data_IF_327796604831
#
_entry.id   IF_327796604831
#
_cell.length_a   1.000
_cell.length_b   1.000
_cell.length_c   1.000
_cell.angle_alpha   90.00
_cell.angle_beta   90.00
_cell.angle_gamma   90.00
#
_symmetry.space_group_name_H-M   'P 1'
#
loop_
_entity.id
_entity.type
_entity.pdbx_description
1 polymer ?
#
# COMPACT_ATOMS: atom_id res chain seq x y z
N UNK A 1 -4.05 10.59 -40.68
CA UNK A 1 -3.22 9.25 -40.35
C UNK A 1 -2.63 9.35 -38.62
N UNK A 2 -4.33 8.87 -37.73
CA UNK A 2 -4.06 8.66 -36.67
C UNK A 2 -3.65 7.73 -35.89
N UNK A 3 -2.46 7.65 -35.71
CA UNK A 3 -1.68 5.87 -34.64
C UNK A 3 -1.94 6.61 -33.27
N UNK A 4 -3.30 6.03 -32.51
CA UNK A 4 -3.82 5.76 -31.28
C UNK A 4 -2.77 4.87 -30.77
N UNK A 5 -1.84 5.42 -29.59
CA UNK A 5 -1.49 4.05 -28.80
C UNK A 5 -1.96 3.59 -28.20
N UNK A 6 -1.93 2.51 -28.01
CA UNK A 6 -2.85 1.66 -27.40
C UNK A 6 -2.37 0.95 -26.11
N UNK A 7 -2.24 1.93 -25.49
CA UNK A 7 -2.30 2.15 -23.91
C UNK A 7 -3.72 1.38 -23.34
N UNK A 8 -2.98 0.23 -22.97
CA UNK A 8 -3.63 -1.31 -22.52
C UNK A 8 -4.64 -0.73 -21.44
N UNK A 9 -5.96 -0.16 -21.05
CA UNK A 9 -7.07 0.46 -20.58
C UNK A 9 -6.74 -0.80 -19.05
N UNK A 10 -6.50 -0.16 -18.22
CA UNK A 10 -6.24 -0.45 -16.91
C UNK A 10 -7.91 -0.83 -16.55
N UNK A 11 -7.58 -1.99 -15.77
CA UNK A 11 -9.07 -2.79 -15.27
C UNK A 11 -9.56 -2.22 -13.96
N UNK A 12 -8.94 -1.34 -13.48
CA UNK A 12 -9.37 -0.40 -12.27
C UNK A 12 -8.96 1.12 -12.41
N UNK A 13 -9.31 2.12 -11.49
CA UNK A 13 -9.77 3.16 -11.50
C UNK A 13 -9.56 3.68 -9.92
N UNK A 14 -8.00 4.43 -9.88
CA UNK A 14 -7.69 5.32 -8.71
C UNK A 14 -8.42 6.60 -8.60
N UNK A 15 -8.91 6.83 -7.25
CA UNK A 15 -9.23 7.95 -6.91
C UNK A 15 -9.34 8.52 -5.87
N UNK A 16 -8.68 9.50 -5.49
CA UNK A 16 -8.36 10.07 -4.79
C UNK A 16 -8.49 11.84 -4.19
N UNK A 17 -8.59 11.88 -3.51
CA UNK A 17 -9.67 13.51 -2.44
C UNK A 17 -8.74 13.77 -1.61
N UNK A 18 -8.79 15.75 -1.37
CA UNK A 18 -7.83 15.98 -0.52
C UNK A 18 -8.95 16.23 0.72
N UNK A 19 -8.68 16.17 1.61
CA UNK A 19 -9.89 16.67 3.22
C UNK A 19 -8.83 16.74 4.35
N UNK A 20 -9.63 17.67 5.23
CA UNK A 20 -9.02 16.99 6.77
C UNK A 20 -9.27 16.56 7.39
N UNK A 21 -10.14 15.50 7.22
CA UNK A 21 -10.44 14.31 7.94
C UNK A 21 -10.58 13.03 6.87
N UNK A 22 -10.03 11.81 7.55
CA UNK A 22 -10.39 10.55 6.73
C UNK A 22 -12.06 10.16 6.40
N UNK A 23 -12.67 11.49 7.40
CA UNK A 23 -14.46 10.93 7.17
C UNK A 23 -14.72 11.72 6.19
N UNK A 24 -14.18 13.50 6.12
CA UNK A 24 -14.74 14.01 5.17
C UNK A 24 -13.86 13.35 3.80
N UNK A 25 -13.02 13.00 3.77
CA UNK A 25 -12.57 12.25 1.88
C UNK A 25 -13.53 11.16 1.79
N UNK A 26 -13.84 9.88 2.95
CA UNK A 26 -15.00 9.64 2.45
C UNK A 26 -16.28 10.04 2.08
N UNK A 27 -16.61 10.96 2.37
CA UNK A 27 -18.21 11.49 2.12
C UNK A 27 -17.49 12.48 0.76
N UNK A 28 -16.28 13.21 0.33
CA UNK A 28 -16.31 13.52 -0.96
C UNK A 28 -15.93 12.29 -1.79
N UNK A 29 -15.03 11.07 -1.57
CA UNK A 29 -15.67 10.13 -2.28
C UNK A 29 -16.60 9.16 -2.79
N UNK A 30 -17.65 9.61 -1.38
CA UNK A 30 -19.16 8.73 -2.33
C UNK A 30 -19.84 10.22 -2.98
N UNK A 31 -19.59 11.23 -2.99
CA UNK A 31 -19.91 11.71 -4.08
C UNK A 31 -19.18 11.43 -5.47
N UNK A 32 -18.29 11.04 -6.24
CA UNK A 32 -17.33 11.01 -7.55
C UNK A 32 -17.50 9.37 -7.52
N UNK A 33 -17.99 8.63 -6.73
CA UNK A 33 -18.00 6.89 -7.13
C UNK A 33 -19.54 6.33 -6.89
N UNK A 34 -19.98 6.05 -8.06
CA UNK A 34 -21.54 5.81 -8.44
C UNK A 34 -21.84 4.42 -7.52
N UNK A 35 -21.06 3.65 -6.84
CA UNK A 35 -21.53 3.11 -5.69
C UNK A 35 -20.82 2.88 -4.68
N UNK A 36 -21.58 2.85 -3.47
CA UNK A 36 -21.22 2.79 -1.67
C UNK A 36 -20.23 2.51 -1.43
N UNK A 37 -19.27 3.63 -0.87
CA UNK A 37 -18.24 2.63 -0.02
C UNK A 37 -18.41 1.77 0.28
N UNK A 38 -17.52 0.14 0.43
CA UNK A 38 -17.69 -0.99 1.69
C UNK A 38 -16.33 -1.15 1.92
N UNK A 39 -15.91 -0.52 3.14
CA UNK A 39 -15.09 -1.06 3.46
C UNK A 39 -14.56 -2.57 4.50
N UNK A 40 -15.48 -3.39 4.63
CA UNK A 40 -15.20 -5.18 4.77
C UNK A 40 -14.71 -5.53 4.00
N UNK A 41 -14.65 -5.59 3.01
CA UNK A 41 -13.09 -5.97 2.21
C UNK A 41 -11.96 -5.01 1.39
N UNK A 42 -11.86 -4.36 2.62
CA UNK A 42 -10.62 -3.56 2.56
C UNK A 42 -9.51 -5.13 3.39
N UNK A 43 -8.53 -4.72 2.00
CA UNK A 43 -7.19 -6.00 1.95
C UNK A 43 -6.21 -5.16 2.51
N UNK A 44 -6.11 -4.20 2.65
CA UNK A 44 -4.45 -3.32 2.74
C UNK A 44 -5.05 -1.63 2.78
N UNK A 45 -3.89 -1.06 4.13
CA UNK A 45 -4.10 0.26 3.93
C UNK A 45 -2.31 1.01 3.75
N UNK A 46 -2.59 1.42 3.08
CA UNK A 46 -1.16 2.29 2.79
C UNK A 46 -1.38 3.28 3.72
N UNK A 47 -0.05 3.66 4.28
CA UNK A 47 0.24 4.93 4.65
C UNK A 47 1.37 5.72 3.90
N UNK A 48 1.88 6.76 3.69
CA UNK A 48 2.84 7.47 3.34
C UNK A 48 3.38 7.83 4.21
N UNK A 49 5.09 7.26 3.82
CA UNK A 49 6.09 7.90 5.18
C UNK A 49 5.79 9.31 5.39
N UNK A 50 5.05 10.30 5.03
CA UNK A 50 5.16 11.68 5.61
C UNK A 50 4.03 11.96 6.27
N UNK A 51 2.92 11.20 6.49
CA UNK A 51 2.03 11.16 6.89
C UNK A 51 2.09 10.58 8.34
N UNK A 52 2.95 9.26 7.88
CA UNK A 52 3.46 8.43 9.11
C UNK A 52 4.66 9.06 10.02
N UNK A 53 5.43 9.81 9.65
CA UNK A 53 6.18 11.21 10.31
C UNK A 53 5.72 12.12 10.93
N UNK A 54 4.87 12.83 10.11
CA UNK A 54 4.26 14.27 10.57
C UNK A 54 3.39 14.28 11.58
N UNK A 55 2.63 13.51 11.34
CA UNK A 55 0.62 13.56 12.16
C UNK A 55 0.67 11.95 12.95
N UNK A 56 1.50 11.13 12.70
CA UNK A 56 1.65 9.89 12.82
C UNK A 56 0.01 9.24 12.25
N UNK A 57 -0.04 8.09 13.29
CA UNK A 57 -1.26 7.17 13.56
C UNK A 57 -2.59 7.48 13.89
N UNK A 58 -2.68 8.74 14.56
CA UNK A 58 -3.57 9.01 15.61
C UNK A 58 -4.65 8.91 14.29
N UNK A 59 -4.94 10.27 13.10
CA UNK A 59 -5.82 10.30 12.55
C UNK A 59 -6.62 8.98 11.72
N UNK A 60 -5.77 7.89 12.11
CA UNK A 60 -6.07 6.63 11.41
C UNK A 60 -6.72 5.80 12.60
N UNK A 61 -6.24 5.88 13.58
CA UNK A 61 -6.75 5.13 15.45
C UNK A 61 -8.36 5.64 15.21
N UNK A 62 -8.73 6.89 15.26
CA UNK A 62 -9.83 8.00 15.42
C UNK A 62 -10.92 7.04 14.04
N UNK A 63 -10.22 7.12 13.24
CA UNK A 63 -11.43 6.63 12.14
C UNK A 63 -12.00 4.87 11.95
N UNK A 64 -11.00 4.05 12.82
CA UNK A 64 -10.96 3.06 13.14
C UNK A 64 -12.10 2.60 14.49
N UNK A 65 -11.92 3.24 15.63
CA UNK A 65 -12.47 3.21 16.85
C UNK A 65 -14.26 3.82 16.51
N UNK A 66 -14.15 4.72 15.26
CA UNK A 66 -16.01 5.30 14.88
C UNK A 66 -16.68 4.14 14.10
N UNK A 67 -15.33 3.11 13.47
CA UNK A 67 -15.73 2.17 12.48
C UNK A 67 -16.16 1.28 12.41
N UNK A 68 -16.37 0.15 12.89
CA UNK A 68 -16.15 -1.17 13.26
C UNK A 68 -16.50 -2.54 11.62
N UNK A 69 -16.96 -1.64 10.97
CA UNK A 69 -16.93 -2.06 9.56
C UNK A 69 -15.39 -2.62 8.67
N UNK A 70 -14.27 -2.07 9.68
CA UNK A 70 -13.14 -1.93 9.39
C UNK A 70 -12.38 -3.33 9.83
N UNK A 71 -12.14 -4.25 9.20
CA UNK A 71 -11.47 -5.63 9.93
C UNK A 71 -10.32 -5.24 10.48
N UNK A 72 -9.70 -5.79 11.72
CA UNK A 72 -8.85 -6.04 12.24
C UNK A 72 -7.72 -7.03 11.53
N UNK A 73 -8.31 -7.86 10.55
CA UNK A 73 -6.92 -8.50 10.20
C UNK A 73 -6.77 -7.38 8.87
N UNK A 74 -6.96 -6.76 8.13
CA UNK A 74 -6.44 -5.62 7.09
C UNK A 74 -5.07 -5.33 7.30
N UNK A 75 -4.17 -5.74 6.54
CA UNK A 75 -2.90 -5.28 6.28
C UNK A 75 -2.32 -3.88 6.07
N UNK A 76 -1.40 -3.58 6.93
CA UNK A 76 -1.09 -2.10 6.96
C UNK A 76 0.37 -1.74 6.91
N UNK A 77 0.81 -1.11 5.79
CA UNK A 77 2.01 -1.28 5.70
C UNK A 77 2.31 0.85 5.17
N UNK A 78 3.82 1.07 5.25
CA UNK A 78 4.25 2.59 4.88
C UNK A 78 4.94 2.45 4.07
N UNK A 79 4.20 3.44 2.90
CA UNK A 79 4.64 3.80 1.52
C UNK A 79 6.01 4.78 1.56
N UNK A 80 7.04 4.13 0.99
CA UNK A 80 7.90 5.31 1.01
C UNK A 80 8.00 5.79 -0.35
N UNK A 81 7.92 7.26 -0.82
CA UNK A 81 7.61 7.96 -2.31
C UNK A 81 6.05 8.44 -2.08
N UNK A 82 5.93 8.39 -3.30
CA UNK A 82 4.36 8.88 -3.84
C UNK A 82 3.70 7.73 -3.83
N UNK A 83 2.30 7.97 -2.93
CA UNK A 83 1.38 6.57 -2.88
C UNK A 83 0.47 6.78 -4.21
N UNK A 84 0.55 7.83 -4.99
CA UNK A 84 -0.46 7.76 -6.05
C UNK A 84 0.46 6.85 -7.32
N UNK A 85 1.80 7.14 -6.82
CA UNK A 85 2.36 6.61 -8.64
C UNK A 85 2.86 5.14 -7.90
N UNK A 86 2.83 5.04 -6.45
CA UNK A 86 2.46 3.24 -6.07
C UNK A 86 1.47 2.64 -6.22
N UNK A 87 0.16 3.12 -6.58
CA UNK A 87 -0.23 2.93 -6.71
C UNK A 87 -1.09 2.61 -8.37
N UNK A 88 -0.73 3.24 -9.32
CA UNK A 88 -0.62 3.83 -10.14
C UNK A 88 0.21 2.73 -11.28
N UNK A 89 1.51 2.28 -10.65
CA UNK A 89 2.10 1.02 -11.22
C UNK A 89 1.07 -0.09 -11.79
N UNK A 90 0.82 -0.16 -13.23
CA UNK A 90 0.41 -1.61 -13.81
C UNK A 90 1.30 -2.74 -13.61
N UNK A 91 0.16 -3.75 -13.92
CA UNK A 91 1.45 -4.64 -13.27
C UNK A 91 -0.11 -5.63 -14.51
N UNK A 92 0.86 -6.74 -15.31
CA UNK A 92 0.42 -7.52 -16.36
C UNK A 92 -0.29 -8.78 -15.72
N UNK A 93 0.14 -9.58 -14.49
CA UNK A 93 -0.20 -10.21 -13.73
C UNK A 93 -1.60 -10.00 -13.07
N UNK A 94 -1.54 -9.02 -11.68
CA UNK A 94 -2.39 -8.68 -11.13
C UNK A 94 -3.50 -7.25 -11.67
N UNK A 95 -4.68 -7.86 -11.65
CA UNK A 95 -5.86 -6.86 -11.96
C UNK A 95 -5.78 -5.81 -11.10
N UNK A 96 -5.74 -5.51 -10.18
CA UNK A 96 -5.48 -3.97 -9.34
C UNK A 96 -4.57 -4.15 -8.09
N UNK A 97 -3.99 -2.52 -7.74
CA UNK A 97 -3.19 -2.59 -6.93
C UNK A 97 -2.78 -3.67 -5.57
N UNK A 98 -4.51 -3.54 -5.38
CA UNK A 98 -4.52 -4.15 -4.27
C UNK A 98 -4.18 -5.31 -4.09
N UNK A 99 -4.57 -6.81 -4.96
CA UNK A 99 -3.81 -7.79 -5.03
C UNK A 99 -2.70 -8.20 -5.42
N UNK A 100 -2.03 -7.14 -6.23
CA UNK A 100 -0.74 -6.96 -6.23
C UNK A 100 -0.01 -7.05 -4.56
N UNK A 101 -0.16 -6.13 -3.77
CA UNK A 101 0.49 -5.24 -2.97
C UNK A 101 -0.13 -7.02 -1.75
N UNK A 102 -1.10 -7.59 -1.74
CA UNK A 102 -1.47 -8.99 -1.30
C UNK A 102 -1.06 -9.87 -2.21
N UNK A 103 -0.55 -10.20 -3.65
CA UNK A 103 1.03 -11.25 -4.24
C UNK A 103 1.84 -11.02 -3.42
N UNK A 104 2.29 -9.93 -2.79
CA UNK A 104 3.86 -9.50 -1.94
C UNK A 104 3.89 -10.18 -0.89
N UNK A 105 2.94 -9.65 -0.27
CA UNK A 105 2.74 -9.79 1.57
C UNK A 105 2.38 -11.52 1.36
N UNK A 106 1.71 -12.16 0.80
CA UNK A 106 1.25 -13.84 0.77
C UNK A 106 2.08 -14.63 0.53
N UNK A 107 3.27 -14.06 -0.59
CA UNK A 107 4.32 -14.71 -0.86
C UNK A 107 5.75 -14.26 0.14
N UNK A 108 5.72 -13.58 1.13
CA UNK A 108 6.49 -13.19 1.81
C UNK A 108 7.17 -14.33 2.96
N UNK A 109 6.03 -15.95 2.61
CA UNK A 109 6.67 -17.36 3.36
C UNK A 109 7.48 -17.43 2.90
N UNK A 110 7.99 -16.94 1.40
CA UNK A 110 9.32 -17.66 1.07
C UNK A 110 10.42 -16.89 0.82
N UNK A 111 10.39 -15.50 1.37
CA UNK A 111 10.92 -14.59 1.47
C UNK A 111 11.41 -14.49 3.26
N UNK A 112 10.77 -14.56 4.32
CA UNK A 112 10.63 -14.12 5.60
C UNK A 112 11.53 -12.87 6.48
N UNK A 113 11.53 -11.69 5.33
CA UNK A 113 12.62 -10.89 5.57
C UNK A 113 12.14 -9.59 6.08
N UNK A 114 10.96 -9.38 5.84
CA UNK A 114 10.23 -7.97 6.66
C UNK A 114 8.65 -8.38 7.31
N UNK A 115 8.72 -7.86 8.85
CA UNK A 115 7.87 -7.72 9.42
C UNK A 115 6.47 -6.92 8.91
N UNK A 116 5.36 -7.88 8.89
CA UNK A 116 3.94 -6.51 8.41
C UNK A 116 3.11 -7.30 9.26
N UNK A 117 2.12 -6.26 9.39
CA UNK A 117 1.45 -6.33 10.86
C UNK A 117 0.28 -6.50 10.65
N UNK A 118 -1.10 -7.07 10.75
CA UNK A 118 -2.48 -6.59 11.02
C UNK A 118 -2.78 -5.49 11.46
N UNK A 119 -3.81 -4.56 11.24
CA UNK A 119 -4.28 -3.56 11.64
C UNK A 119 -4.49 -3.98 13.38
N UNK A 120 -5.42 -5.00 13.47
CA UNK A 120 -5.25 -5.38 14.85
C UNK A 120 -4.60 -5.48 16.13
N UNK A 121 -3.20 -6.22 15.52
CA UNK A 121 -2.13 -5.74 15.86
C UNK A 121 -1.25 -5.02 15.75
N UNK A 122 -1.41 -4.41 15.13
CA UNK A 122 -0.57 -2.35 15.06
C UNK A 122 -1.14 -1.79 16.16
N UNK A 123 -2.44 -1.56 16.13
CA UNK A 123 -3.00 -0.43 17.18
C UNK A 123 -3.06 -1.32 18.68
N UNK A 124 -3.26 -3.03 18.65
CA UNK A 124 -2.50 -3.14 19.86
C UNK A 124 -1.02 -2.93 20.59
N UNK A 125 -0.47 -2.60 19.53
CA UNK A 125 0.82 -2.70 19.73
C UNK A 125 1.08 -1.05 20.14
N UNK A 126 0.35 -0.32 19.83
CA UNK A 126 0.37 1.13 19.85
C UNK A 126 -0.18 1.46 21.58
N UNK A 127 -0.92 0.35 21.95
CA UNK A 127 -1.88 0.78 23.06
C UNK A 127 -0.53 0.11 24.38
N UNK A 128 0.16 -0.62 24.17
CA UNK A 128 0.78 -1.42 24.76
C UNK A 128 2.12 -0.64 25.84
N UNK A 129 2.61 -0.33 26.64
CA UNK A 129 3.10 0.38 26.98
C UNK A 129 5.00 -0.70 26.62
N UNK A 130 5.45 -0.53 26.38
CA UNK A 130 6.73 -0.95 26.07
C UNK A 130 7.18 -2.23 24.97
N UNK A 131 6.13 -2.18 23.93
CA UNK A 131 5.97 -2.79 22.54
C UNK A 131 6.00 -1.69 21.04
N UNK A 132 7.41 -1.15 20.45
CA UNK A 132 7.44 -0.55 19.51
C UNK A 132 6.45 -0.87 18.05
N UNK A 133 5.36 -0.42 17.75
CA UNK A 133 4.53 -0.76 16.47
C UNK A 133 5.70 -1.14 15.47
N UNK A 134 5.44 -1.94 14.51
CA UNK A 134 6.18 -2.36 13.55
C UNK A 134 5.61 -2.79 12.16
N UNK A 135 5.88 -2.36 10.93
CA UNK A 135 4.84 -2.71 10.14
C UNK A 135 6.00 -2.87 8.47
N UNK A 136 5.35 -3.51 7.20
CA UNK A 136 6.47 -3.30 6.23
C UNK A 136 6.53 -2.15 5.63
N UNK A 137 7.55 -1.88 4.81
CA UNK A 137 8.02 -0.72 3.50
C UNK A 137 7.32 -1.45 2.21
N UNK A 138 6.76 -0.44 1.54
CA UNK A 138 6.72 -0.71 0.03
C UNK A 138 7.14 0.79 -0.76
N UNK A 139 7.88 0.02 -1.14
CA UNK A 139 8.56 1.25 -2.51
C UNK A 139 8.24 0.87 -3.57
N UNK A 140 8.31 2.14 -4.81
CA UNK A 140 8.70 1.87 -6.11
C UNK A 140 9.60 1.67 -6.62
N UNK A 141 10.51 0.79 -7.55
CA UNK A 141 11.45 0.34 -8.40
C UNK A 141 11.69 0.51 -9.36
N UNK A 142 12.40 0.65 -10.16
CA UNK A 142 12.92 0.48 -11.35
C UNK A 142 12.59 -1.59 -11.63
N UNK A 143 11.68 -1.88 -13.04
CA UNK A 143 11.68 -2.60 -13.50
C UNK A 143 12.91 -3.25 -14.19
N UNK A 144 13.59 -4.19 -14.04
CA UNK A 144 14.16 -5.05 -14.52
C UNK A 144 14.10 -6.30 -15.76
N UNK A 145 13.49 -6.11 -15.83
CA UNK A 145 12.26 -6.80 -16.85
C UNK A 145 11.78 -6.04 -18.02
N UNK A 146 12.47 -4.82 -18.31
CA UNK A 146 11.88 -4.16 -19.35
C UNK A 146 12.56 -4.12 -20.37
N UNK A 147 12.15 -5.35 -21.20
CA UNK A 147 12.14 -5.47 -22.47
C UNK A 147 12.64 -4.55 -23.44
N UNK A 148 13.58 -4.39 -24.04
CA UNK A 148 14.24 -3.45 -25.27
C UNK A 148 14.17 -4.43 -26.54
N UNK A 149 13.58 -5.73 -26.69
CA UNK A 149 13.22 -6.14 -27.59
C UNK A 149 11.36 -5.45 -28.39
N UNK A 150 11.67 -5.81 -29.44
CA UNK A 150 10.06 -5.27 -29.82
C UNK A 150 8.85 -5.83 -29.67
N UNK A 151 7.94 -4.97 -29.16
CA UNK A 151 6.68 -5.22 -28.84
C UNK A 151 6.26 -6.54 -30.24
N UNK A 152 5.86 -7.81 -29.41
CA UNK A 152 5.04 -8.70 -30.70
C UNK A 152 3.38 -8.48 -30.53
N UNK A 153 2.97 -8.04 -31.97
CA UNK A 153 2.01 -8.28 -32.56
C UNK A 153 0.74 -9.56 -31.42
N UNK A 154 0.31 -9.05 -30.64
CA UNK A 154 -0.55 -10.70 -29.80
C UNK A 154 0.50 -11.28 -28.85
N UNK A 155 1.15 -10.62 -28.15
CA UNK A 155 1.58 -10.58 -27.15
C UNK A 155 1.33 -9.83 -25.59
N UNK A 156 2.01 -10.58 -24.48
CA UNK A 156 1.75 -9.54 -23.33
C UNK A 156 2.36 -8.05 -23.93
N UNK A 157 1.73 -6.96 -23.53
CA UNK A 157 1.66 -5.82 -23.16
C UNK A 157 3.46 -5.24 -23.45
N UNK A 158 4.06 -4.43 -23.55
CA UNK A 158 5.13 -3.94 -22.96
C UNK A 158 5.33 -3.94 -21.43
N UNK A 159 6.34 -4.01 -20.75
CA UNK A 159 5.99 -4.45 -19.50
C UNK A 159 6.73 -3.40 -18.79
N UNK A 160 5.94 -2.45 -17.88
CA UNK A 160 6.11 -1.25 -16.98
C UNK A 160 7.05 -1.35 -16.58
N UNK A 161 8.01 0.77 -16.82
CA UNK A 161 9.00 1.07 -16.30
C UNK A 161 9.65 0.65 -15.05
N UNK A 162 8.39 0.45 -14.11
CA UNK A 162 8.44 0.52 -12.79
C UNK A 162 7.70 -0.86 -12.04
N UNK A 163 8.21 -1.45 -11.33
CA UNK A 163 7.52 -2.58 -10.29
C UNK A 163 7.49 -2.03 -8.87
N UNK A 164 6.72 -2.75 -7.96
CA UNK A 164 6.43 -2.13 -6.27
C UNK A 164 7.03 -3.81 -5.46
N UNK A 165 7.82 -3.20 -4.63
CA UNK A 165 8.71 -4.42 -4.00
C UNK A 165 8.33 -4.18 -2.07
N UNK A 166 8.50 -4.80 -1.56
CA UNK A 166 8.91 -4.44 0.11
C UNK A 166 10.33 -4.59 0.40
N UNK A 167 10.41 -3.49 0.99
CA UNK A 167 12.00 -2.98 1.16
C UNK A 167 12.43 -3.27 2.07
N UNK A 168 11.57 -2.94 3.37
CA UNK A 168 12.30 -3.04 4.92
C UNK A 168 10.78 -2.88 6.16
N UNK A 169 11.32 -3.09 7.05
CA UNK A 169 10.32 -2.28 8.69
C UNK A 169 10.38 -1.37 8.57
N UNK A 170 9.14 -0.83 8.75
CA UNK A 170 9.08 0.28 9.12
C UNK A 170 8.70 0.32 10.77
N UNK A 171 9.33 1.23 11.94
CA UNK A 171 9.26 1.50 13.38
C UNK A 171 8.75 2.38 13.91
N UNK A 172 7.99 2.06 14.57
CA UNK A 172 7.17 3.66 15.26
C UNK A 172 7.52 3.67 16.75
N UNK A 173 7.74 5.04 17.01
CA UNK A 173 7.89 5.26 18.26
C UNK A 173 6.65 5.69 18.55
N UNK A 174 5.58 5.32 19.90
CA UNK A 174 4.02 5.28 20.28
C UNK A 174 3.84 5.44 18.63
N UNK A 175 3.16 6.39 18.21
CA UNK A 175 2.28 6.96 17.26
C UNK A 175 3.14 7.23 15.75
N UNK A 176 4.27 7.86 16.02
CA UNK A 176 4.53 8.21 14.82
C UNK A 176 5.66 7.33 14.24
N UNK A 177 6.33 7.55 13.04
CA UNK A 177 7.36 6.46 12.09
C UNK A 177 8.77 7.42 13.12
N UNK A 178 9.53 6.30 13.22
CA UNK A 178 10.96 7.21 14.15
C UNK A 178 11.59 6.55 12.98
N UNK A 179 11.98 5.48 12.68
CA UNK A 179 12.70 4.41 11.62
C UNK A 179 12.34 3.73 10.78
N UNK A 180 13.33 3.28 10.38
CA UNK A 180 13.00 1.53 9.42
C UNK A 180 14.27 0.89 9.43
N UNK A 181 14.10 -0.29 9.50
CA UNK A 181 15.10 -1.42 9.17
C UNK A 181 15.59 -2.14 8.01
N UNK A 182 16.82 -2.41 8.07
CA UNK A 182 16.82 -3.26 6.50
C UNK A 182 16.60 -4.58 6.70
N UNK A 183 16.64 -5.76 5.44
CA UNK A 183 16.52 -6.72 5.11
C UNK A 183 17.04 -7.49 7.01
N UNK A 184 18.16 -7.35 6.81
CA UNK A 184 18.98 -8.02 8.15
C UNK A 184 18.70 -7.69 9.49
N UNK A 185 18.54 -6.25 9.60
CA UNK A 185 18.29 -5.75 11.03
C UNK A 185 16.26 -6.21 11.12
N UNK A 186 15.33 -6.16 10.27
CA UNK A 186 14.27 -6.58 10.31
C UNK A 186 14.13 -8.25 10.99
N UNK A 187 14.97 -9.12 10.58
CA UNK A 187 15.44 -10.51 10.72
C UNK A 187 15.66 -10.71 12.46
N UNK A 188 16.28 -9.39 12.92
CA UNK A 188 16.39 -10.12 14.22
C UNK A 188 15.42 -9.64 15.13
N UNK A 189 14.43 -9.00 14.42
CA UNK A 189 12.59 -8.59 15.18
C UNK A 189 11.72 -10.05 15.15
N UNK A 190 12.07 -10.89 14.15
CA UNK A 190 11.08 -12.11 14.18
C UNK A 190 11.47 -13.02 14.86
#
# INVERSE_FOLDING_TARGET
MGGGRGGGRKPYRNVDVEAETVFDAIRKLSMETPRRLFFAHNQVIVLSEKLAREKGIPPLLDFFDRNPQIRRDTWVVVARGNVKEIMDVPSQLEVTPAQRIMGIINNRELSSQFAITRLGDFIEMTEDPGVEPFTAIIEMIPNTAVSHVAFHPGGPGPEPPYDIKLTGTAVFRRDKLAGWLDEREARGLM
#
